data_IF_989910233027
#
_entry.id   IF_989910233027
#
_cell.length_a   1.000
_cell.length_b   1.000
_cell.length_c   1.000
_cell.angle_alpha   90.00
_cell.angle_beta   90.00
_cell.angle_gamma   90.00
#
_symmetry.space_group_name_H-M   'P 1'
#
loop_
_entity.id
_entity.type
_entity.pdbx_description
1 polymer ?
#
# COMPACT_ATOMS: atom_id res chain seq x y z
N UNK A 1 10.34 2.95 6.06
CA UNK A 1 9.44 1.85 6.73
C UNK A 1 8.72 2.81 7.36
N UNK A 2 7.50 2.28 6.42
CA UNK A 2 6.32 3.07 7.23
C UNK A 2 5.89 2.21 7.73
N UNK A 3 5.05 2.31 9.21
CA UNK A 3 4.46 1.33 9.80
C UNK A 3 2.91 2.05 10.22
N UNK A 4 2.17 1.22 9.67
CA UNK A 4 0.54 1.66 9.69
C UNK A 4 -0.33 0.38 10.71
N UNK A 5 -0.98 1.33 11.17
CA UNK A 5 -2.07 0.31 12.60
C UNK A 5 -3.24 0.69 11.99
N UNK A 6 -3.90 -0.23 12.00
CA UNK A 6 -5.81 0.01 11.42
C UNK A 6 -6.56 -0.93 12.40
N UNK A 7 -7.77 -0.06 12.92
CA UNK A 7 -9.04 -0.84 13.36
C UNK A 7 -10.19 -0.90 12.58
N UNK A 8 -10.88 -1.78 11.82
CA UNK A 8 -12.18 -1.92 10.86
C UNK A 8 -13.07 -2.79 11.70
N UNK A 9 -13.82 -2.43 11.50
CA UNK A 9 -15.49 -3.48 11.28
C UNK A 9 -15.73 -3.74 10.40
N UNK A 10 -16.00 -4.81 9.70
CA UNK A 10 -16.47 -5.19 8.30
C UNK A 10 -17.64 -6.18 8.22
N UNK A 11 -18.80 -6.00 7.45
CA UNK A 11 -19.96 -7.12 7.27
C UNK A 11 -19.33 -7.68 6.48
N UNK A 12 -19.65 -9.03 6.15
CA UNK A 12 -19.22 -10.28 5.57
C UNK A 12 -20.48 -10.68 5.04
N UNK A 13 -20.66 -11.24 3.86
CA UNK A 13 -21.39 -11.76 3.01
C UNK A 13 -20.85 -13.41 2.84
N UNK A 14 -21.35 -14.35 2.93
CA UNK A 14 -20.59 -15.54 3.16
C UNK A 14 -21.60 -16.73 2.97
N UNK A 15 -21.30 -17.95 2.27
CA UNK A 15 -21.79 -18.69 1.73
C UNK A 15 -21.30 -20.10 3.06
N UNK A 16 -22.68 -21.05 3.66
CA UNK A 16 -22.35 -21.71 4.64
C UNK A 16 -21.32 -22.89 4.05
N UNK A 17 -20.78 -23.25 4.76
CA UNK A 17 -19.95 -24.89 4.76
C UNK A 17 -18.70 -25.06 4.90
N UNK A 18 -18.07 -26.20 4.94
CA UNK A 18 -16.54 -26.37 5.17
C UNK A 18 -15.64 -25.86 3.53
N UNK A 19 -16.06 -25.49 2.84
CA UNK A 19 -15.67 -24.56 1.94
C UNK A 19 -16.47 -23.45 1.12
N UNK A 20 -16.15 -22.16 2.47
CA UNK A 20 -17.26 -21.17 1.87
C UNK A 20 -15.75 -19.79 1.21
N UNK A 21 -17.04 -19.61 0.34
CA UNK A 21 -16.21 -18.14 -0.20
C UNK A 21 -17.44 -17.02 0.52
N UNK A 22 -16.15 -16.11 0.93
CA UNK A 22 -17.16 -14.67 1.49
C UNK A 22 -16.64 -13.94 0.82
N UNK A 23 -17.49 -12.46 0.90
CA UNK A 23 -16.98 -11.04 0.88
C UNK A 23 -16.86 -10.06 1.91
N UNK A 24 -15.63 -9.86 2.10
CA UNK A 24 -16.13 -8.92 3.12
C UNK A 24 -15.44 -7.47 2.65
N UNK A 25 -16.16 -6.28 3.21
CA UNK A 25 -16.29 -5.18 2.93
C UNK A 25 -15.74 -4.22 3.86
N UNK A 26 -14.63 -3.63 4.30
CA UNK A 26 -14.39 -2.44 5.35
C UNK A 26 -14.42 -1.35 5.05
N UNK A 27 -15.09 -0.23 4.91
CA UNK A 27 -15.33 1.00 5.41
C UNK A 27 -14.91 1.43 6.24
N UNK A 28 -14.21 2.93 6.11
CA UNK A 28 -14.02 4.29 7.06
C UNK A 28 -12.86 3.83 8.26
N UNK A 29 -12.00 2.26 8.11
CA UNK A 29 -11.38 2.27 9.28
C UNK A 29 -9.91 3.13 9.36
N UNK A 30 -9.87 3.71 10.80
CA UNK A 30 -9.00 4.68 10.86
C UNK A 30 -7.66 4.30 10.62
N UNK A 31 -6.70 4.80 9.68
CA UNK A 31 -5.25 4.57 9.26
C UNK A 31 -4.00 5.33 10.04
N UNK A 32 -3.28 4.97 10.43
CA UNK A 32 -2.27 6.07 11.52
C UNK A 32 -0.99 5.25 11.36
N UNK A 33 -0.32 6.43 10.02
CA UNK A 33 0.55 6.05 9.34
C UNK A 33 1.95 6.97 10.19
N UNK A 34 3.35 6.22 10.58
CA UNK A 34 4.52 7.23 10.59
C UNK A 34 4.90 7.32 9.20
N UNK A 35 5.24 8.68 8.80
CA UNK A 35 5.90 9.65 7.75
C UNK A 35 7.20 10.15 8.20
N UNK A 36 8.11 9.85 8.17
CA UNK A 36 9.29 10.30 8.41
C UNK A 36 9.62 10.49 10.07
N UNK A 37 9.70 11.50 10.55
CA UNK A 37 9.67 11.86 12.00
C UNK A 37 7.91 12.02 12.54
N UNK A 38 7.30 12.11 11.53
CA UNK A 38 5.91 12.50 12.12
C UNK A 38 4.81 11.30 12.08
N UNK A 39 3.27 11.47 12.69
CA UNK A 39 2.27 10.26 12.04
C UNK A 39 1.42 11.72 11.46
N UNK A 40 0.97 10.33 10.05
CA UNK A 40 -0.46 11.10 9.62
C UNK A 40 -1.52 10.20 9.95
N UNK A 41 -2.85 10.58 10.16
CA UNK A 41 -4.24 10.10 10.21
C UNK A 41 -4.88 9.79 8.95
N UNK A 42 -5.20 9.12 8.79
CA UNK A 42 -6.10 8.84 7.37
C UNK A 42 -7.59 7.72 7.65
N UNK A 43 -8.16 7.93 6.42
CA UNK A 43 -9.40 6.60 6.29
C UNK A 43 -8.99 5.71 5.31
N UNK A 44 -8.76 4.37 5.53
CA UNK A 44 -8.68 3.18 5.33
C UNK A 44 -10.17 2.54 4.59
N UNK A 45 -10.13 1.83 3.68
CA UNK A 45 -10.83 1.00 3.20
C UNK A 45 -10.78 -0.43 2.84
N UNK A 46 -11.23 -1.10 2.60
CA UNK A 46 -10.98 -2.82 1.76
C UNK A 46 -11.96 -3.46 1.46
N UNK A 47 -11.86 -3.91 0.53
CA UNK A 47 -12.22 -5.13 -0.07
C UNK A 47 -12.20 -6.35 -0.28
N UNK A 48 -12.39 -7.66 0.57
CA UNK A 48 -11.78 -8.93 0.10
C UNK A 48 -12.42 -9.80 -0.37
N UNK A 49 -12.29 -11.36 -1.33
CA UNK A 49 -12.71 -12.22 -1.33
C UNK A 49 -12.01 -13.01 -0.42
N UNK A 50 -12.93 -13.82 1.05
CA UNK A 50 -12.46 -14.58 1.59
C UNK A 50 -12.39 -16.06 1.18
N UNK A 51 -11.68 -17.24 1.10
CA UNK A 51 -11.66 -18.85 0.68
C UNK A 51 -11.63 -19.64 2.07
N UNK A 52 -11.80 -20.12 3.07
CA UNK A 52 -11.91 -21.26 3.92
C UNK A 52 -12.11 -22.17 3.39
N UNK A 53 -10.80 -23.06 4.07
CA UNK A 53 -10.30 -24.45 3.95
C UNK A 53 -10.11 -25.12 4.96
N UNK A 54 -10.84 -25.83 5.66
CA UNK A 54 -10.27 -26.57 6.25
C UNK A 54 -10.47 -25.45 7.68
N UNK A 55 -8.91 -25.64 8.11
CA UNK A 55 -8.73 -24.89 9.42
C UNK A 55 -7.53 -23.86 9.21
N UNK A 56 -7.75 -23.55 7.88
CA UNK A 56 -7.20 -22.30 6.76
C UNK A 56 -7.97 -21.28 6.63
N UNK A 57 -7.55 -19.62 6.46
CA UNK A 57 -8.41 -19.36 5.15
C UNK A 57 -7.51 -18.44 4.36
N UNK A 58 -7.87 -17.97 3.82
CA UNK A 58 -7.23 -17.32 2.60
C UNK A 58 -8.36 -16.25 2.07
N UNK A 59 -7.53 -14.77 2.08
CA UNK A 59 -8.49 -13.48 1.52
C UNK A 59 -7.56 -12.69 -0.07
N UNK A 60 -8.17 -13.17 -0.61
CA UNK A 60 -7.42 -11.97 -1.77
C UNK A 60 -8.12 -10.77 -2.27
N UNK A 61 -7.26 -9.81 -2.08
CA UNK A 61 -8.55 -8.00 -2.28
C UNK A 61 -7.60 -6.82 -2.45
N UNK A 62 -8.17 -5.92 -2.21
CA UNK A 62 -7.84 -4.53 -2.43
C UNK A 62 -7.90 -3.99 -0.96
N UNK A 63 -6.90 -2.52 -0.64
CA UNK A 63 -7.65 -1.77 0.15
C UNK A 63 -6.97 -0.64 -0.29
N UNK A 64 -7.32 0.58 0.31
CA UNK A 64 -7.17 2.04 -0.15
C UNK A 64 -6.97 2.84 1.27
N UNK A 65 -5.93 3.67 1.11
CA UNK A 65 -5.68 4.44 2.36
C UNK A 65 -5.72 5.65 1.49
N UNK A 66 -6.51 6.66 2.21
CA UNK A 66 -5.92 8.37 2.07
C UNK A 66 -5.63 9.28 3.08
N UNK A 67 -4.67 9.97 3.79
CA UNK A 67 -4.23 10.48 4.76
C UNK A 67 -3.99 12.10 3.98
N UNK A 68 -3.76 13.30 4.93
CA UNK A 68 -3.66 14.48 4.53
C UNK A 68 -1.95 14.77 3.31
N UNK A 69 -1.19 13.49 3.59
CA UNK A 69 -0.09 13.37 2.89
C UNK A 69 0.09 12.69 1.81
N UNK A 70 -0.73 11.34 1.26
CA UNK A 70 -0.85 10.79 0.43
C UNK A 70 -2.17 10.05 0.45
N UNK A 71 -2.18 9.06 -0.58
CA UNK A 71 -3.01 7.72 -1.12
C UNK A 71 -1.92 6.74 -1.43
N UNK A 72 -2.41 5.52 -0.41
CA UNK A 72 -2.20 4.46 -1.24
C UNK A 72 -3.00 3.57 -1.68
N UNK A 73 -2.82 2.31 -2.83
CA UNK A 73 -3.88 1.63 -3.31
C UNK A 73 -3.34 0.57 -3.25
N UNK A 74 -3.36 -0.34 -2.48
CA UNK A 74 -2.99 -1.96 -2.34
C UNK A 74 -3.89 -2.54 -3.18
N UNK A 75 -3.57 -2.78 -4.98
CA UNK A 75 -4.34 -2.99 -6.10
C UNK A 75 -4.55 -5.02 -5.76
N UNK A 76 -3.35 -5.41 -5.24
CA UNK A 76 -3.65 -6.91 -5.35
C UNK A 76 -2.75 -7.51 -3.99
N UNK A 77 -3.81 -7.60 -2.60
CA UNK A 77 -3.06 -8.25 -1.35
C UNK A 77 -3.74 -9.49 -1.33
N UNK A 78 -2.83 -10.83 -1.23
CA UNK A 78 -2.93 -12.26 -0.90
C UNK A 78 -2.52 -12.44 0.77
N UNK A 79 -3.93 -12.60 1.78
CA UNK A 79 -3.41 -12.61 3.22
C UNK A 79 -3.94 -14.12 3.32
N UNK A 80 -3.10 -15.15 4.67
CA UNK A 80 -3.78 -16.42 4.81
C UNK A 80 -3.25 -16.36 6.53
N UNK A 81 -3.94 -17.41 7.01
CA UNK A 81 -4.02 -17.71 8.11
C UNK A 81 -4.35 -18.55 8.60
N UNK A 82 -4.24 -18.93 9.87
CA UNK A 82 -4.57 -20.27 10.78
C UNK A 82 -6.33 -20.03 10.93
N UNK A 83 -7.11 -20.37 10.94
CA UNK A 83 -8.39 -20.54 11.93
C UNK A 83 -8.63 -20.91 13.72
N UNK A 84 -8.54 -19.91 13.94
CA UNK A 84 -8.42 -20.24 15.53
C UNK A 84 -9.40 -19.62 16.33
N UNK A 85 -10.74 -20.58 16.07
CA UNK A 85 -12.14 -20.09 16.94
C UNK A 85 -12.71 -19.03 16.43
N UNK A 86 -12.51 -18.29 17.20
CA UNK A 86 -13.26 -16.90 16.74
C UNK A 86 -12.06 -15.63 16.31
N UNK A 87 -10.99 -16.31 16.65
CA UNK A 87 -9.42 -15.31 16.04
C UNK A 87 -8.90 -15.99 14.76
N UNK A 88 -8.45 -15.31 14.27
CA UNK A 88 -8.38 -15.30 12.42
C UNK A 88 -7.09 -14.51 12.55
N UNK A 89 -4.95 -14.80 13.33
CA UNK A 89 -4.15 -14.23 12.56
C UNK A 89 -4.03 -14.11 11.66
N UNK A 90 -3.18 -12.76 10.99
CA UNK A 90 -2.96 -13.45 9.67
C UNK A 90 -1.63 -13.15 9.04
N UNK A 91 -0.75 -12.99 8.18
CA UNK A 91 0.08 -12.52 7.10
C UNK A 91 -0.09 -12.25 5.95
N UNK A 92 0.39 -11.76 5.10
CA UNK A 92 0.32 -10.78 4.01
C UNK A 92 0.84 -10.61 3.23
N UNK A 93 0.83 -10.49 2.01
CA UNK A 93 1.62 -9.32 0.94
C UNK A 93 1.00 -9.15 0.04
N UNK A 94 1.41 -7.84 -0.80
CA UNK A 94 0.98 -7.16 -2.30
C UNK A 94 1.75 -6.09 -2.68
N UNK A 95 1.28 -5.73 -3.72
CA UNK A 95 1.49 -4.65 -4.11
C UNK A 95 0.68 -3.29 -4.20
N UNK A 96 1.70 -2.67 -3.89
CA UNK A 96 0.57 -1.19 -3.43
C UNK A 96 1.71 -0.04 -4.69
N UNK A 97 0.46 0.88 -4.75
CA UNK A 97 0.63 1.92 -5.23
C UNK A 97 0.36 3.17 -4.51
N UNK A 98 1.42 3.99 -4.41
CA UNK A 98 1.70 5.23 -3.36
C UNK A 98 2.25 6.79 -4.36
N UNK A 99 0.54 7.45 -4.03
CA UNK A 99 0.46 8.58 -4.89
C UNK A 99 0.66 9.86 -3.67
N UNK A 100 1.95 10.49 -3.30
CA UNK A 100 2.11 11.47 -2.27
C UNK A 100 2.05 13.27 -3.23
N UNK A 101 1.16 13.26 -1.92
CA UNK A 101 0.50 14.65 -2.34
C UNK A 101 1.06 16.08 -1.88
N UNK A 102 1.60 16.12 -0.72
CA UNK A 102 2.21 16.78 -0.09
C UNK A 102 3.63 17.31 -0.49
N UNK A 103 3.78 18.63 -0.95
CA UNK A 103 4.66 18.87 -1.37
C UNK A 103 6.24 18.28 -0.68
N UNK A 104 6.52 18.13 0.41
CA UNK A 104 7.32 17.59 1.37
C UNK A 104 8.31 15.92 0.51
N UNK A 105 6.60 15.28 0.86
CA UNK A 105 7.05 13.96 -0.46
C UNK A 105 7.42 14.23 -1.35
N UNK A 106 6.96 15.22 -2.26
CA UNK A 106 7.23 15.36 -3.43
C UNK A 106 8.45 15.35 -4.04
N UNK A 107 9.05 16.46 -2.79
CA UNK A 107 10.77 17.16 -2.67
C UNK A 107 11.96 15.72 -2.93
N UNK A 108 11.41 14.74 -2.80
CA UNK A 108 12.39 13.56 -2.20
C UNK A 108 12.55 12.52 -3.33
N UNK A 109 11.49 12.73 -4.18
CA UNK A 109 11.59 11.80 -5.42
C UNK A 109 11.66 12.52 -6.65
N UNK A 110 11.57 14.33 -7.08
CA UNK A 110 11.08 14.31 -8.27
C UNK A 110 9.35 14.73 -8.00
N UNK A 111 9.02 15.40 -9.08
CA UNK A 111 7.36 16.00 -8.80
C UNK A 111 6.72 14.94 -9.37
N UNK A 112 5.67 14.70 -8.41
CA UNK A 112 4.45 13.84 -8.69
C UNK A 112 4.66 12.52 -9.44
N UNK A 113 5.70 11.83 -8.70
CA UNK A 113 5.82 10.07 -9.71
C UNK A 113 5.10 9.40 -8.50
N UNK A 114 4.30 8.52 -9.39
CA UNK A 114 3.88 7.62 -8.60
C UNK A 114 4.63 6.44 -8.34
N UNK A 115 4.63 6.16 -7.76
CA UNK A 115 5.68 5.01 -6.36
C UNK A 115 4.75 3.51 -6.36
N UNK A 116 5.47 2.68 -6.45
CA UNK A 116 5.40 1.20 -6.26
C UNK A 116 6.00 0.65 -5.59
N UNK A 117 5.42 -0.33 -4.79
CA UNK A 117 5.89 -0.74 -4.02
C UNK A 117 5.40 -2.13 -3.74
N UNK A 118 5.88 -3.11 -2.67
CA UNK A 118 5.71 -4.21 -2.18
C UNK A 118 4.54 -4.07 -0.70
N UNK A 119 4.37 -4.22 -0.56
CA UNK A 119 3.26 -4.61 0.76
C UNK A 119 4.20 -5.98 1.67
N UNK A 120 4.02 -5.63 2.87
CA UNK A 120 4.07 -6.88 4.00
C UNK A 120 2.53 -6.52 4.96
N UNK A 121 1.90 -7.04 5.19
CA UNK A 121 1.06 -7.14 6.25
C UNK A 121 1.09 -8.37 7.59
N UNK A 122 0.49 -7.90 8.58
CA UNK A 122 0.21 -9.05 9.21
C UNK A 122 -0.64 -7.91 10.58
N UNK A 123 -1.66 -9.14 11.01
CA UNK A 123 -2.58 -8.63 11.73
C UNK A 123 -3.51 -10.01 12.42
N UNK A 124 -4.90 -9.61 13.14
CA UNK A 124 -5.46 -10.84 13.56
C UNK A 124 -6.98 -9.90 13.50
N UNK A 125 -8.05 -11.14 13.06
CA UNK A 125 -9.41 -11.17 12.84
C UNK A 125 -10.02 -11.39 14.00
N UNK A 126 -10.98 -10.73 14.26
CA UNK A 126 -12.05 -11.55 15.57
C UNK A 126 -13.62 -11.42 14.72
N UNK A 127 -14.13 -12.76 14.72
CA UNK A 127 -15.29 -12.66 14.41
C UNK A 127 -16.33 -12.37 16.00
N UNK A 128 -17.20 -11.26 15.75
CA UNK A 128 -17.86 -11.03 16.89
C UNK A 128 -19.36 -11.48 16.53
N UNK A 129 -19.62 -11.55 15.56
CA UNK A 129 -21.26 -12.34 14.74
C UNK A 129 -20.86 -12.93 13.88
N UNK A 130 -22.01 -14.06 13.32
CA UNK A 130 -21.49 -14.80 12.37
C UNK A 130 -21.08 -14.45 10.60
N UNK A 131 -21.33 -12.84 11.14
CA UNK A 131 -21.37 -11.99 9.56
C UNK A 131 -20.74 -10.36 10.14
N UNK A 132 -20.02 -10.30 10.96
CA UNK A 132 -19.34 -9.37 11.61
C UNK A 132 -17.70 -9.57 11.93
N UNK A 133 -16.75 -9.26 10.91
CA UNK A 133 -15.79 -8.95 11.68
C UNK A 133 -14.76 -7.65 12.00
N UNK A 134 -14.21 -8.14 13.30
CA UNK A 134 -13.29 -6.61 13.56
C UNK A 134 -11.90 -6.86 13.19
N UNK A 135 -11.19 -6.67 12.29
CA UNK A 135 -9.70 -6.35 12.25
C UNK A 135 -8.90 -5.02 12.48
N UNK A 136 -7.66 -5.78 12.98
CA UNK A 136 -6.36 -5.00 13.49
C UNK A 136 -5.26 -5.55 12.44
N UNK A 137 -4.36 -4.65 12.15
CA UNK A 137 -3.33 -4.67 11.23
C UNK A 137 -2.29 -3.87 10.82
N UNK A 138 -1.53 -4.68 11.16
CA UNK A 138 0.32 -3.56 10.73
C UNK A 138 0.29 -4.23 9.46
N UNK A 139 0.73 -2.38 8.89
CA UNK A 139 1.27 -2.72 7.55
C UNK A 139 2.80 -2.16 7.33
N UNK A 140 3.51 -2.89 6.36
CA UNK A 140 4.97 -2.30 5.98
C UNK A 140 4.46 -2.53 4.44
N UNK A 141 5.06 -0.95 3.80
CA UNK A 141 5.11 -0.13 2.38
C UNK A 141 7.10 -0.69 2.31
N UNK A 142 7.36 -1.29 1.53
CA UNK A 142 8.32 -1.31 0.58
C UNK A 142 7.99 -0.37 -0.29
N UNK A 143 8.47 0.72 -0.94
CA UNK A 143 8.42 1.33 -1.98
C UNK A 143 9.80 1.38 -2.55
N UNK A 144 9.45 1.32 -3.98
CA UNK A 144 10.67 1.96 -5.38
C UNK A 144 10.13 3.32 -6.07
N UNK A 145 10.79 3.93 -5.96
CA UNK A 145 10.90 5.25 -6.85
C UNK A 145 11.10 4.83 -8.43
N UNK A 146 9.85 4.87 -9.29
CA UNK A 146 10.01 4.83 -10.51
C UNK A 146 9.95 6.38 -11.25
N UNK A 147 10.95 6.60 -10.94
CA UNK A 147 11.21 7.96 -11.60
C UNK A 147 10.24 8.26 -13.54
N UNK A 148 9.41 8.89 -13.77
CA UNK A 148 9.26 8.89 -15.20
C UNK A 148 9.91 9.80 -15.86
N UNK A 149 11.22 9.92 -15.54
CA UNK A 149 12.34 10.29 -16.37
C UNK A 149 12.66 10.06 -18.03
N UNK A 150 12.16 8.50 -17.78
CA UNK A 150 12.58 7.48 -19.42
C UNK A 150 11.66 7.40 -20.30
N UNK A 151 10.60 7.48 -19.78
CA UNK A 151 8.90 7.75 -20.30
C UNK A 151 9.36 9.21 -21.32
N UNK A 152 9.10 10.12 -21.26
CA UNK A 152 8.82 10.95 -22.13
C UNK A 152 10.68 11.47 -23.55
N UNK A 153 11.29 11.02 -22.72
CA UNK A 153 12.53 10.94 -23.69
C UNK A 153 12.49 10.35 -24.87
N UNK A 154 11.50 9.32 -24.72
CA UNK A 154 11.52 8.05 -25.77
C UNK A 154 9.89 8.62 -26.97
N UNK A 155 8.92 9.22 -26.39
CA UNK A 155 7.85 9.78 -27.00
C UNK A 155 8.04 11.05 -27.59
N UNK A 156 9.24 12.14 -27.14
CA UNK A 156 9.42 13.11 -27.97
C UNK A 156 10.75 13.56 -28.86
N UNK A 157 10.94 11.91 -29.02
CA UNK A 157 11.96 12.08 -30.26
C UNK A 157 13.03 13.65 -30.49
N UNK A 158 13.31 14.07 -29.58
CA UNK A 158 14.62 15.01 -29.87
C UNK A 158 15.71 14.14 -29.85
N UNK A 159 16.93 14.40 -30.43
CA UNK A 159 18.57 13.75 -31.02
C UNK A 159 18.87 14.35 -29.06
N UNK A 160 19.72 13.91 -28.95
CA UNK A 160 20.31 14.87 -27.71
C UNK A 160 21.08 16.29 -28.22
N UNK A 161 20.77 17.29 -27.68
CA UNK A 161 21.93 18.02 -27.65
C UNK A 161 23.39 17.50 -27.26
N UNK A 162 24.26 17.20 -28.31
CA UNK A 162 25.53 17.72 -27.93
C UNK A 162 25.90 18.75 -27.92
N UNK A 163 26.29 19.10 -26.58
CA UNK A 163 27.95 20.10 -26.23
C UNK A 163 28.00 20.46 -24.80
N UNK A 164 28.35 19.48 -24.46
CA UNK A 164 29.31 19.57 -23.27
C UNK A 164 30.93 19.90 -24.39
N UNK A 165 30.92 21.00 -24.47
CA UNK A 165 32.57 21.51 -24.90
C UNK A 165 33.56 22.20 -23.87
N UNK A 166 34.03 21.74 -23.59
CA UNK A 166 35.80 22.18 -22.77
C UNK A 166 35.63 23.01 -21.59
N UNK A 167 36.02 22.59 -20.96
CA UNK A 167 36.65 23.19 -19.91
C UNK A 167 38.16 23.28 -20.85
N UNK A 168 38.94 24.57 -20.92
CA UNK A 168 40.24 24.47 -20.45
C UNK A 168 40.39 25.77 -21.11
N UNK A 169 41.27 26.86 -20.13
CA UNK A 169 42.11 28.15 -20.48
C UNK A 169 41.82 29.15 -19.26
N UNK A 170 42.03 28.62 -18.27
CA UNK A 170 42.91 29.84 -17.41
C UNK A 170 44.35 30.12 -17.80
N UNK A 171 44.83 30.51 -18.44
CA UNK A 171 46.46 31.61 -17.96
C UNK A 171 46.13 32.50 -16.49
N UNK A 172 46.92 31.75 -15.86
CA UNK A 172 47.82 32.96 -14.51
C UNK A 172 48.93 34.04 -14.91
N UNK A 173 48.78 34.62 -14.45
CA UNK A 173 49.85 35.69 -13.87
C UNK A 173 49.91 36.98 -15.10
N UNK A 174 50.17 38.36 -14.95
CA UNK A 174 50.89 38.96 -14.00
C UNK A 174 50.28 40.54 -13.67
#
# INVERSE_FOLDING_TARGET
>A
MSLLLFGAMAPTAQAEGIRSLGVTVAPGALAVTRVRSGVATGLSGSIDWELRWRDRWWSFGGHLTSSGYFTDATTLRLRLGPQLGRARPFAGMGVSLLWPWHPELQSAAGASALRIGGELCAGVGLEIRRRMLARSCIRGILVSAFGCDRAVEKLTGRPPSLQSRQIAGQPRRT
#
